data_IF_786043426092
#
_entry.id   IF_786043426092
#
_cell.length_a   1.000
_cell.length_b   1.000
_cell.length_c   1.000
_cell.angle_alpha   90.00
_cell.angle_beta   90.00
_cell.angle_gamma   90.00
#
_symmetry.space_group_name_H-M   'P 1'
#
loop_
_entity.id
_entity.type
_entity.pdbx_description
1 polymer ?
#
# COMPACT_ATOMS: atom_id res chain seq x y z
N UNK A 1 -17.63 19.18 -14.76
CA UNK A 1 -16.87 18.51 -14.94
C UNK A 1 -16.28 17.56 -13.96
N UNK A 2 -16.66 16.07 -13.94
CA UNK A 2 -15.97 15.19 -13.60
C UNK A 2 -14.61 14.59 -13.33
N UNK A 3 -13.70 15.01 -12.66
CA UNK A 3 -12.68 14.40 -12.67
C UNK A 3 -12.08 13.00 -12.05
N UNK A 4 -11.95 12.11 -13.10
CA UNK A 4 -11.62 10.56 -12.36
C UNK A 4 -10.08 10.42 -12.06
N UNK A 5 -9.93 10.10 -10.67
CA UNK A 5 -8.58 9.51 -10.64
C UNK A 5 -8.40 8.23 -10.74
N UNK A 6 -6.94 7.34 -11.06
CA UNK A 6 -7.31 6.38 -11.05
C UNK A 6 -5.39 5.96 -10.49
N UNK A 7 -6.01 4.92 -10.11
CA UNK A 7 -4.58 4.57 -8.91
C UNK A 7 -3.72 3.19 -9.24
N UNK A 8 -2.93 2.84 -9.71
CA UNK A 8 -2.39 1.94 -9.71
C UNK A 8 -1.42 0.61 -8.93
N UNK A 9 -2.19 -0.28 -8.89
CA UNK A 9 -0.86 -0.85 -7.50
C UNK A 9 0.53 -0.72 -7.94
N UNK A 10 0.85 -0.63 -7.19
CA UNK A 10 2.92 -0.31 -7.64
C UNK A 10 3.47 -1.78 -6.94
N UNK A 11 2.74 -2.72 -6.70
CA UNK A 11 3.55 -3.84 -6.23
C UNK A 11 3.71 -4.73 -7.64
N UNK A 12 5.21 -4.72 -7.63
CA UNK A 12 5.69 -6.05 -8.93
C UNK A 12 4.89 -7.21 -9.43
N UNK A 13 4.63 -6.79 -10.95
CA UNK A 13 3.54 -7.35 -11.35
C UNK A 13 2.20 -7.62 -11.03
N UNK A 14 1.64 -6.73 -10.27
CA UNK A 14 0.12 -6.11 -10.71
C UNK A 14 -0.13 -5.51 -11.27
N UNK A 15 -1.61 -5.66 -11.69
CA UNK A 15 -2.30 -5.08 -12.81
C UNK A 15 -3.92 -4.64 -12.13
N UNK A 16 -3.60 -4.41 -10.92
CA UNK A 16 -5.22 -3.82 -10.40
C UNK A 16 -4.65 -2.50 -10.56
N UNK A 17 -6.21 -2.26 -10.61
CA UNK A 17 -5.84 -0.36 -10.76
C UNK A 17 -7.37 -0.21 -9.80
N UNK A 18 -7.58 0.94 -9.24
CA UNK A 18 -8.49 1.68 -8.73
C UNK A 18 -8.58 2.94 -9.06
N UNK A 19 -9.96 2.65 -9.98
CA UNK A 19 -10.55 3.93 -10.38
C UNK A 19 -11.82 4.63 -9.12
N UNK A 20 -11.21 5.74 -8.74
CA UNK A 20 -12.02 6.70 -8.11
C UNK A 20 -13.16 8.10 -9.17
N UNK A 21 -14.06 8.08 -9.24
CA UNK A 21 -15.25 8.87 -9.60
C UNK A 21 -15.02 10.40 -9.14
N UNK A 22 -14.57 10.62 -8.02
CA UNK A 22 -14.94 11.70 -7.12
C UNK A 22 -13.75 11.90 -6.23
N UNK A 23 -12.59 12.68 -6.89
CA UNK A 23 -11.05 13.01 -6.09
C UNK A 23 -11.30 13.36 -4.86
N UNK A 24 -12.53 13.95 -4.19
CA UNK A 24 -12.65 15.13 -2.71
C UNK A 24 -12.51 13.38 -1.86
N UNK A 25 -13.35 12.13 -2.46
CA UNK A 25 -13.79 10.92 -2.02
C UNK A 25 -12.57 10.09 -1.76
N UNK A 26 -11.53 10.36 -2.16
CA UNK A 26 -9.92 9.64 -2.68
C UNK A 26 -9.74 8.34 -1.44
N UNK A 27 -9.91 9.45 -0.08
CA UNK A 27 -9.42 8.73 1.31
C UNK A 27 -10.41 7.47 1.38
N UNK A 28 -11.69 7.92 1.25
CA UNK A 28 -13.14 7.12 1.74
C UNK A 28 -12.80 5.61 0.51
N UNK A 29 -12.95 6.10 -0.97
CA UNK A 29 -12.68 4.79 -1.80
C UNK A 29 -11.62 4.04 -1.50
N UNK A 30 -10.32 4.43 -1.21
CA UNK A 30 -8.93 3.46 -0.48
C UNK A 30 -9.31 2.77 0.49
N UNK A 31 -10.17 3.31 1.63
CA UNK A 31 -10.01 2.48 2.85
C UNK A 31 -11.63 1.84 2.12
N UNK A 32 -12.26 2.10 1.87
CA UNK A 32 -13.80 1.20 1.48
C UNK A 32 -13.23 0.11 0.61
N UNK A 33 -12.30 0.36 -0.60
CA UNK A 33 -11.84 -1.18 -1.27
C UNK A 33 -10.80 -1.57 -0.82
N UNK A 34 -10.00 -1.53 0.81
CA UNK A 34 -9.26 -1.84 1.41
C UNK A 34 -7.95 -1.85 0.70
N UNK A 35 -7.52 -0.47 -0.24
CA UNK A 35 -6.49 -0.41 -0.26
C UNK A 35 -5.43 0.04 0.04
N UNK A 36 -3.96 -0.47 0.49
CA UNK A 36 -3.44 0.92 1.34
C UNK A 36 -2.04 1.04 0.86
N UNK A 37 -1.99 2.30 1.46
CA UNK A 37 -0.28 3.27 1.13
C UNK A 37 0.65 2.47 2.15
N UNK A 38 1.71 3.02 1.40
CA UNK A 38 2.99 2.37 1.80
C UNK A 38 3.17 3.59 2.92
N UNK A 39 3.19 2.75 4.56
CA UNK A 39 4.20 4.01 6.00
C UNK A 39 5.17 4.57 5.89
N UNK A 40 6.06 4.04 4.77
CA UNK A 40 7.28 4.05 5.05
C UNK A 40 7.54 5.59 3.61
N UNK A 41 6.96 5.75 2.82
CA UNK A 41 7.21 7.14 1.96
C UNK A 41 5.75 7.76 1.42
N UNK A 42 4.89 7.06 1.68
CA UNK A 42 3.31 8.14 1.68
C UNK A 42 3.27 7.87 0.13
N UNK A 43 3.85 7.44 -0.79
CA UNK A 43 3.64 7.10 -2.52
C UNK A 43 3.59 6.23 -3.07
N UNK A 44 3.65 5.01 -2.45
CA UNK A 44 2.84 3.83 -3.03
C UNK A 44 2.21 3.18 -2.87
N UNK A 45 1.05 2.29 -4.02
CA UNK A 45 -0.10 2.44 -3.44
C UNK A 45 -0.47 0.84 -3.67
N UNK A 46 -0.98 -0.06 -2.61
CA UNK A 46 -0.98 -1.44 -2.85
C UNK A 46 -2.53 -2.25 -2.63
N UNK A 47 -2.82 -2.82 -3.64
CA UNK A 47 -4.45 -3.38 -3.46
C UNK A 47 -4.24 -4.29 -2.46
N UNK A 48 -5.52 -4.87 -1.83
CA UNK A 48 -5.45 -5.70 -0.69
C UNK A 48 -4.93 -6.73 -0.70
N UNK A 49 -4.71 -7.73 -1.74
CA UNK A 49 -4.71 -9.11 -2.29
C UNK A 49 -2.28 -8.45 -2.24
N UNK A 50 -2.05 -7.53 -2.73
CA UNK A 50 -0.57 -7.43 -2.29
C UNK A 50 0.16 -6.88 -1.45
N UNK A 51 -0.74 -6.08 -0.97
CA UNK A 51 -0.41 -5.37 0.78
C UNK A 51 -0.18 -6.30 1.55
N UNK A 52 -1.43 -7.80 1.73
CA UNK A 52 -0.81 -8.54 2.32
C UNK A 52 0.42 -9.32 2.37
N UNK A 53 0.65 -9.32 1.26
CA UNK A 53 2.40 -9.89 0.99
C UNK A 53 3.30 -9.02 1.54
N UNK A 54 3.43 -7.50 1.19
CA UNK A 54 4.54 -6.52 1.56
C UNK A 54 4.31 -6.34 2.87
N UNK A 55 3.37 -6.53 3.30
CA UNK A 55 3.29 -6.06 5.22
C UNK A 55 3.94 -7.72 5.95
N UNK A 56 3.97 -8.92 4.89
CA UNK A 56 5.21 -9.72 5.91
C UNK A 56 6.43 -9.31 5.50
N UNK A 57 6.69 -9.48 4.31
CA UNK A 57 7.93 -8.51 3.39
C UNK A 57 8.52 -7.85 4.70
N UNK A 58 8.07 -6.75 5.00
CA UNK A 58 7.78 -5.25 6.15
C UNK A 58 8.17 -6.06 7.35
N UNK A 59 7.48 -6.39 8.18
CA UNK A 59 7.60 -7.46 9.56
C UNK A 59 8.38 -7.94 9.43
N UNK A 60 9.09 -9.04 8.81
CA UNK A 60 10.17 -9.75 8.45
C UNK A 60 11.27 -8.81 8.40
N UNK A 61 11.33 -7.82 8.21
CA UNK A 61 12.45 -6.67 7.67
C UNK A 61 12.79 -6.15 9.07
N UNK A 62 11.74 -5.54 10.06
CA UNK A 62 11.63 -5.36 10.79
C UNK A 62 12.05 -5.85 12.42
N UNK A 63 11.84 -7.87 12.42
CA UNK A 63 12.24 -8.85 13.25
C UNK A 63 13.32 -8.97 13.14
N UNK A 64 14.30 -9.02 11.72
CA UNK A 64 15.65 -9.37 11.40
C UNK A 64 16.76 -8.04 12.14
N UNK A 65 16.35 -6.68 12.00
CA UNK A 65 16.75 -5.95 12.62
C UNK A 65 17.05 -5.50 13.85
N UNK A 66 16.37 -6.49 14.88
CA UNK A 66 16.09 -6.46 16.51
C UNK A 66 17.45 -7.71 16.76
N UNK A 67 17.36 -9.11 16.24
CA UNK A 67 18.64 -10.05 16.55
C UNK A 67 19.72 -9.25 16.67
N UNK A 68 20.40 -8.05 15.97
CA UNK A 68 21.69 -7.74 16.41
C UNK A 68 22.28 -6.99 16.80
N UNK A 69 21.40 -6.88 18.38
CA UNK A 69 22.25 -5.92 19.19
C UNK A 69 22.03 -6.60 20.50
N UNK A 70 21.61 -7.92 20.51
CA UNK A 70 21.86 -8.17 21.89
C UNK A 70 23.05 -9.02 22.17
N UNK A 71 24.31 -8.98 21.48
CA UNK A 71 26.05 -9.20 22.14
C UNK A 71 27.07 -8.57 21.44
N UNK A 72 26.76 -7.56 22.52
CA UNK A 72 27.99 -6.77 23.04
C UNK A 72 28.37 -7.00 24.44
#
# INVERSE_FOLDING_TARGET
MSARVLIDCDAYGCCNTLEVHDPDSLASEISFRNWCEDPDNGHFHYCPKCWATIENEQKDELVMSEEDQENE
#
